data_IF_170161418351
#
_entry.id   IF_170161418351
#
_cell.length_a   1.000
_cell.length_b   1.000
_cell.length_c   1.000
_cell.angle_alpha   90.00
_cell.angle_beta   90.00
_cell.angle_gamma   90.00
#
_symmetry.space_group_name_H-M   'P 1'
#
loop_
_entity.id
_entity.type
_entity.pdbx_description
1 polymer ?
2 non-polymer ?
3 water ?
#
# COMPACT_ATOMS: atom_id res chain seq x y z
N UNK A 1 4.21 8.42 -2.75
CA UNK A 1 4.74 7.27 -1.96
C UNK A 1 3.63 6.21 -1.91
N UNK A 2 3.99 4.96 -1.71
CA UNK A 2 3.00 3.87 -1.76
C UNK A 2 3.52 2.69 -0.95
N UNK A 3 2.59 1.89 -0.47
CA UNK A 3 2.96 0.63 0.21
C UNK A 3 1.87 -0.39 -0.08
N UNK A 4 2.26 -1.61 -0.43
CA UNK A 4 1.34 -2.75 -0.64
C UNK A 4 1.77 -3.92 0.25
N UNK A 5 0.78 -4.60 0.81
CA UNK A 5 0.96 -5.87 1.54
C UNK A 5 0.05 -6.90 0.88
N UNK A 6 0.59 -8.04 0.46
CA UNK A 6 -0.25 -9.13 -0.12
C UNK A 6 0.42 -10.47 0.13
N UNK B 1 -4.90 -8.25 2.67
CA UNK B 1 -4.03 -7.44 1.77
C UNK B 1 -4.38 -5.97 1.96
N UNK B 2 -3.43 -5.09 1.69
CA UNK B 2 -3.60 -3.64 1.93
C UNK B 2 -2.75 -2.85 0.94
N UNK B 3 -3.25 -1.68 0.57
CA UNK B 3 -2.50 -0.76 -0.30
C UNK B 3 -2.75 0.67 0.17
N UNK B 4 -1.68 1.44 0.33
CA UNK B 4 -1.75 2.87 0.70
C UNK B 4 -1.03 3.71 -0.34
N UNK B 5 -1.68 4.81 -0.73
CA UNK B 5 -1.09 5.89 -1.57
C UNK B 5 -1.06 7.16 -0.71
N UNK B 6 0.10 7.80 -0.57
CA UNK B 6 0.21 9.06 0.21
C UNK B 6 1.31 9.94 -0.39
X LIG C 1 6.23 11.48 -2.32
X LIG C 1 7.27 10.67 -3.07
X LIG C 1 5.10 10.94 -2.19
X LIG C 1 8.08 10.05 -2.26
X LIG C 1 6.73 9.77 -3.86
X LIG C 1 8.05 11.41 -3.81
X LIG C 1 6.63 12.58 -1.95
X LIG D 1 4.39 6.66 -6.16
X LIG D 1 2.85 6.72 -6.24
X LIG D 1 4.90 7.32 -5.25
X LIG D 1 2.31 5.57 -6.59
X LIG D 1 2.32 7.04 -5.05
X LIG D 1 2.40 7.62 -7.13
X LIG D 1 4.94 5.95 -7.03
X LIG E 1 -3.98 -7.36 6.42
X LIG E 1 -2.54 -7.05 6.07
X LIG E 1 -4.17 -7.69 7.60
X LIG E 1 -1.73 -8.01 6.39
X LIG E 1 -2.40 -6.87 4.80
X LIG E 1 -2.10 -5.94 6.65
X LIG E 1 -4.80 -7.22 5.49
#
# INVERSE_FOLDING_TARGET
AALALL
AALALL
TFA C1 C2 O F1 F2 F3 OXT
TFA C1 C2 O F1 F2 F3 OXT
TFA C1 C2 O F1 F2 F3 OXT
#
